data_IF_618036105580
#
_entry.id   IF_618036105580
#
_cell.length_a   1.000
_cell.length_b   1.000
_cell.length_c   1.000
_cell.angle_alpha   90.00
_cell.angle_beta   90.00
_cell.angle_gamma   90.00
#
_symmetry.space_group_name_H-M   'P 1'
#
loop_
_entity.id
_entity.type
_entity.pdbx_description
1 polymer ?
#
# COMPACT_ATOMS: atom_id res chain seq x y z
N UNK A 1 5.84 -8.13 11.92
CA UNK A 1 4.67 -8.31 12.48
C UNK A 1 3.44 -7.04 12.03
N UNK A 2 4.09 -5.72 12.79
CA UNK A 2 3.88 -4.75 12.01
C UNK A 2 3.52 -4.16 10.77
N UNK A 3 4.63 -4.89 10.17
CA UNK A 3 4.90 -4.68 8.39
C UNK A 3 3.35 -4.83 7.67
N UNK A 4 2.81 -6.26 8.21
CA UNK A 4 1.91 -6.30 7.12
C UNK A 4 0.83 -5.69 7.81
N UNK A 5 0.22 -5.07 9.02
CA UNK A 5 -0.92 -4.40 9.16
C UNK A 5 -0.32 -2.54 8.28
N UNK A 6 0.72 -2.29 8.76
CA UNK A 6 0.93 -1.07 7.93
C UNK A 6 0.80 -0.91 6.45
N UNK A 7 1.21 -1.86 5.44
CA UNK A 7 1.20 -2.14 4.43
C UNK A 7 -0.17 -2.23 4.13
N UNK A 8 -1.27 -2.72 4.72
CA UNK A 8 -2.51 -2.99 4.39
C UNK A 8 -3.02 -1.94 4.79
N UNK A 9 -2.78 -1.05 5.78
CA UNK A 9 -3.34 0.79 5.76
C UNK A 9 -2.82 1.35 5.02
N UNK A 10 -1.53 1.51 4.70
CA UNK A 10 -1.09 2.27 3.54
C UNK A 10 -1.88 2.24 2.33
N UNK A 11 -2.03 1.09 1.92
CA UNK A 11 -2.47 0.63 0.54
C UNK A 11 -3.73 1.37 0.46
N UNK A 12 -4.62 0.99 1.64
CA UNK A 12 -5.58 1.35 1.44
C UNK A 12 -5.93 2.82 1.36
N UNK A 13 -5.18 3.75 2.31
CA UNK A 13 -5.24 5.00 2.08
C UNK A 13 -4.75 5.63 0.92
N UNK A 14 -3.49 5.24 -0.13
CA UNK A 14 -3.19 5.48 -1.42
C UNK A 14 -3.99 4.86 -1.94
N UNK A 15 -4.55 3.83 -2.44
CA UNK A 15 -5.66 3.77 -3.26
C UNK A 15 -7.36 4.47 -3.09
N UNK A 16 -7.22 4.63 -1.85
CA UNK A 16 -8.37 5.44 -1.58
C UNK A 16 -8.29 6.79 -2.54
N UNK A 17 -7.45 7.40 -2.19
CA UNK A 17 -7.05 8.46 -2.85
C UNK A 17 -7.54 8.32 -4.60
N UNK A 18 -6.39 7.49 -5.10
CA UNK A 18 -6.74 7.09 -6.49
C UNK A 18 -8.44 7.28 -6.51
N UNK A 19 -9.18 6.39 -6.13
CA UNK A 19 -10.96 6.74 -6.20
C UNK A 19 -11.39 7.84 -6.03
N UNK A 20 -10.86 8.27 -4.72
CA UNK A 20 -11.65 9.85 -5.05
C UNK A 20 -10.93 10.70 -5.33
N UNK A 21 -9.82 11.32 -6.13
CA UNK A 21 -9.95 12.21 -6.60
C UNK A 21 -9.33 12.16 -8.05
N UNK A 22 -8.57 10.80 -8.66
CA UNK A 22 -8.54 10.63 -10.01
C UNK A 22 -7.45 11.63 -9.96
N UNK A 23 -7.29 12.28 -9.46
CA UNK A 23 -5.66 13.52 -9.47
C UNK A 23 -4.53 12.89 -9.43
N UNK A 24 -3.63 13.19 -10.37
CA UNK A 24 -2.27 12.56 -10.64
C UNK A 24 -1.22 13.21 -9.09
N UNK A 25 -1.83 14.43 -9.65
CA UNK A 25 -0.90 14.78 -8.20
C UNK A 25 -1.44 14.89 -6.80
N UNK A 26 -2.98 14.86 -6.29
CA UNK A 26 -3.11 14.07 -5.24
C UNK A 26 -2.17 12.36 -4.96
N UNK A 27 -2.63 12.03 -6.08
CA UNK A 27 -2.26 10.60 -6.12
C UNK A 27 -1.06 10.48 -5.87
N UNK A 28 -0.23 11.33 -6.17
CA UNK A 28 1.39 11.28 -5.78
C UNK A 28 1.27 11.84 -4.47
N UNK A 29 1.03 12.65 -3.91
CA UNK A 29 1.22 13.13 -2.78
C UNK A 29 0.79 12.47 -1.56
N UNK A 30 -0.03 11.52 -1.98
CA UNK A 30 -0.77 10.49 -1.30
C UNK A 30 0.48 9.77 -0.98
N UNK A 31 0.20 8.72 -2.10
CA UNK A 31 2.20 8.01 -2.31
C UNK A 31 3.06 8.87 -1.23
N UNK A 32 4.08 9.53 -1.36
CA UNK A 32 5.04 10.33 -0.68
C UNK A 32 4.43 10.21 0.40
N UNK A 33 3.60 10.66 1.06
CA UNK A 33 2.57 10.81 2.47
C UNK A 33 2.61 9.35 2.94
N UNK A 34 2.06 8.18 1.99
CA UNK A 34 2.02 6.96 2.68
C UNK A 34 3.26 6.34 2.92
N UNK A 35 4.25 6.24 1.94
CA UNK A 35 6.06 6.13 2.14
C UNK A 35 6.22 6.58 3.26
N UNK A 36 6.36 7.47 3.72
CA UNK A 36 7.16 8.31 4.60
C UNK A 36 6.51 7.69 6.89
N UNK A 37 5.56 7.48 6.16
CA UNK A 37 4.29 6.85 7.39
C UNK A 37 5.08 5.51 7.32
N UNK A 38 5.01 4.75 6.50
CA UNK A 38 5.40 3.65 6.53
C UNK A 38 7.09 2.43 6.29
N UNK A 39 7.53 3.74 6.32
CA UNK A 39 8.79 3.20 5.62
C UNK A 39 10.08 2.62 6.48
N UNK A 40 9.73 2.81 7.95
CA UNK A 40 10.93 2.58 8.83
C UNK A 40 10.30 1.51 9.06
N UNK A 41 8.76 1.20 9.35
CA UNK A 41 8.17 -0.05 9.70
C UNK A 41 8.21 -1.12 8.62
N UNK A 42 7.80 -0.83 7.36
CA UNK A 42 7.59 -2.22 6.81
C UNK A 42 8.77 -1.87 5.39
N UNK A 43 8.98 -1.02 5.06
CA UNK A 43 9.47 -0.35 3.74
C UNK A 43 9.16 0.19 2.67
N UNK A 44 7.70 0.67 2.94
CA UNK A 44 7.02 1.13 2.22
C UNK A 44 6.61 0.92 0.91
N UNK A 45 6.22 -0.72 0.89
CA UNK A 45 6.20 -1.07 -0.67
C UNK A 45 5.15 -0.21 -1.08
N UNK A 46 3.63 -0.86 -0.80
CA UNK A 46 2.23 -0.21 -0.72
C UNK A 46 1.84 -1.42 -2.20
N UNK A 47 3.04 -1.67 -3.06
CA UNK A 47 2.27 -2.47 -4.38
C UNK A 47 3.05 -3.27 -4.33
N UNK A 48 2.31 -4.71 -4.72
CA UNK A 48 2.82 -5.82 -4.72
C UNK A 48 3.71 -6.66 -5.99
N UNK A 49 4.34 -5.26 -7.01
CA UNK A 49 5.31 -5.06 -7.71
C UNK A 49 6.91 -4.93 -7.04
N UNK A 50 6.07 -4.20 -6.38
CA UNK A 50 7.80 -3.19 -5.50
C UNK A 50 8.08 -4.18 -4.99
N UNK A 51 6.93 -4.98 -3.99
CA UNK A 51 7.06 -6.21 -3.03
C UNK A 51 7.88 -7.45 -3.53
N UNK A 52 8.16 -7.71 -4.67
CA UNK A 52 8.19 -8.31 -5.64
C UNK A 52 9.83 -8.38 -6.04
N UNK A 53 10.10 -7.06 -6.42
CA UNK A 53 11.29 -6.58 -7.25
C UNK A 53 11.97 -6.56 -5.39
N UNK A 54 12.00 -6.36 -4.83
CA UNK A 54 12.65 -6.17 -3.42
C UNK A 54 13.04 -7.36 -3.10
N UNK A 55 12.02 -8.17 -2.76
CA UNK A 55 12.29 -9.59 -2.43
C UNK A 55 13.53 -10.23 -3.63
N UNK A 56 13.29 -10.15 -4.94
CA UNK A 56 14.37 -10.58 -5.91
C UNK A 56 15.57 -9.74 -6.00
N UNK A 57 15.66 -8.63 -5.45
CA UNK A 57 17.07 -7.85 -5.29
C UNK A 57 17.52 -8.45 -3.86
N UNK A 58 17.13 -9.25 -3.43
CA UNK A 58 17.74 -9.66 -1.94
C UNK A 58 17.58 -8.84 -0.46
N UNK A 59 16.37 -7.59 -0.90
CA UNK A 59 15.93 -6.64 0.10
C UNK A 59 15.09 -7.14 1.13
N UNK A 60 14.16 -8.29 0.56
CA UNK A 60 13.41 -8.43 1.47
C UNK A 60 13.17 -10.03 1.29
N UNK A 61 12.95 -10.69 2.87
CA UNK A 61 12.85 -12.08 2.76
C UNK A 61 11.98 -12.72 1.38
N UNK A 62 12.39 -14.03 0.66
CA UNK A 62 11.02 -14.68 0.21
C UNK A 62 9.96 -14.38 0.81
N UNK A 63 10.05 -15.22 1.65
CA UNK A 63 9.02 -16.19 3.46
C UNK A 63 8.14 -14.50 3.02
N UNK A 64 7.97 -13.19 3.21
CA UNK A 64 7.75 -12.06 3.53
C UNK A 64 6.23 -12.06 2.09
N UNK A 65 6.82 -12.51 0.93
CA UNK A 65 6.27 -11.99 -0.18
C UNK A 65 4.78 -11.93 -0.03
N UNK A 66 4.37 -13.19 -0.14
CA UNK A 66 3.22 -13.82 0.44
C UNK A 66 2.42 -12.37 1.08
N UNK A 67 2.50 -12.79 2.36
CA UNK A 67 1.91 -11.84 3.50
C UNK A 67 1.99 -10.58 2.87
N UNK A 68 2.95 -9.88 2.70
CA UNK A 68 2.98 -8.19 1.90
C UNK A 68 1.64 -8.14 0.85
N UNK A 69 2.09 -9.23 -0.33
CA UNK A 69 0.38 -9.06 -1.27
C UNK A 69 -0.46 -8.90 -0.98
N UNK A 70 -0.65 -10.17 0.02
CA UNK A 70 -2.14 -10.26 0.80
C UNK A 70 -2.57 -8.95 0.98
N UNK A 71 -1.56 -8.25 1.84
CA UNK A 71 -2.26 -7.10 3.07
C UNK A 71 -2.55 -5.94 1.85
N UNK A 72 -1.29 -5.67 0.93
CA UNK A 72 -1.41 -4.80 -0.45
C UNK A 72 -2.91 -4.76 -0.86
N UNK A 73 -3.28 -6.15 -1.26
CA UNK A 73 -4.42 -6.80 -2.23
C UNK A 73 -5.29 -6.20 -1.51
N UNK A 74 -5.48 -6.73 -0.09
CA UNK A 74 -7.13 -6.68 0.34
C UNK A 74 -7.16 -5.22 0.89
N UNK A 75 -5.65 -4.47 1.45
CA UNK A 75 -6.14 -2.51 1.95
C UNK A 75 -6.59 -2.16 0.49
N UNK A 76 -6.17 -2.51 -1.05
CA UNK A 76 -6.97 -1.49 -1.83
C UNK A 76 -7.86 -2.44 -2.25
N UNK A 77 -8.41 -3.72 -1.81
CA UNK A 77 -10.27 -3.75 -2.15
C UNK A 77 -10.93 -3.24 -0.67
N UNK A 78 -10.46 -2.94 0.25
CA UNK A 78 -10.89 -2.43 1.68
C UNK A 78 -11.25 -1.05 1.03
N UNK A 79 -10.26 -0.21 0.59
CA UNK A 79 -10.30 1.39 -0.16
C UNK A 79 -11.48 1.02 -1.20
N UNK A 80 -11.33 0.54 -1.91
CA UNK A 80 -12.78 0.40 -2.65
C UNK A 80 -14.04 0.05 -1.97
N UNK A 81 -14.36 -0.65 -1.15
CA UNK A 81 -15.53 -0.74 -0.35
C UNK A 81 -15.58 0.02 0.76
N UNK A 82 -14.69 1.48 0.98
CA UNK A 82 -15.18 2.29 1.91
C UNK A 82 -15.66 3.53 0.67
N UNK A 83 -15.17 3.41 -0.59
CA UNK A 83 -15.20 4.80 -1.35
C UNK A 83 -16.57 4.39 -1.89
N UNK A 84 -17.22 2.98 -2.05
CA UNK A 84 -18.58 2.79 -2.76
C UNK A 84 -19.50 3.56 -1.32
N UNK A 85 -19.12 3.14 -0.31
CA UNK A 85 -20.21 3.37 0.98
C UNK A 85 -19.72 5.09 1.09
N UNK A 86 -18.63 5.86 1.52
CA UNK A 86 -18.62 7.33 2.03
C UNK A 86 -17.71 8.15 0.60
N UNK A 87 -18.60 7.78 -0.38
CA UNK A 87 -17.80 8.88 -1.16
C UNK A 87 -18.24 10.33 -1.00
N UNK A 88 -16.92 11.26 -1.36
CA UNK A 88 -16.70 12.90 -0.89
C UNK A 88 -16.59 13.37 -2.17
#
# INVERSE_FOLDING_TARGET
MYSYLVEFFGAALFIYVIFATGNPLAIGAALVITILLTSKISGGHINPAVTIAMASAGKLPVSEVLPYCMAQIFGGLTALQLYKRYQF
#
